data_IF_308864720808
#
_entry.id   IF_308864720808
#
_cell.length_a   1.000
_cell.length_b   1.000
_cell.length_c   1.000
_cell.angle_alpha   90.00
_cell.angle_beta   90.00
_cell.angle_gamma   90.00
#
_symmetry.space_group_name_H-M   'P 1'
#
loop_
_entity.id
_entity.type
_entity.pdbx_description
1 polymer ?
#
# COMPACT_ATOMS: atom_id res chain seq x y z
N UNK A 1 0.15 -22.01 10.31
CA UNK A 1 0.73 -21.19 8.78
C UNK A 1 1.58 -21.57 8.53
N UNK A 2 2.03 -21.81 6.94
CA UNK A 2 3.50 -22.22 6.19
C UNK A 2 4.33 -21.37 6.20
N UNK A 3 5.65 -21.38 6.56
CA UNK A 3 6.17 -20.74 6.72
C UNK A 3 6.96 -19.85 5.47
N UNK A 4 7.17 -18.69 5.11
CA UNK A 4 8.05 -17.94 3.79
C UNK A 4 9.37 -18.36 3.54
N UNK A 5 9.98 -19.15 4.42
CA UNK A 5 11.50 -19.58 4.51
C UNK A 5 11.91 -20.26 3.06
N UNK A 6 11.15 -21.17 3.08
CA UNK A 6 11.30 -22.20 1.96
C UNK A 6 10.87 -21.43 0.48
N UNK A 7 10.62 -20.43 0.18
CA UNK A 7 10.41 -19.76 -0.79
C UNK A 7 11.01 -18.79 -1.48
N UNK A 8 11.77 -18.82 -2.16
CA UNK A 8 12.96 -18.55 -3.07
C UNK A 8 12.45 -16.50 -3.90
N UNK A 9 11.27 -16.62 -4.26
CA UNK A 9 10.57 -15.85 -4.50
C UNK A 9 9.28 -15.42 -4.57
N UNK A 10 9.13 -14.06 -4.20
CA UNK A 10 7.77 -13.78 -3.31
C UNK A 10 7.07 -12.68 -4.26
N UNK A 11 6.07 -12.42 -4.02
CA UNK A 11 5.27 -11.58 -4.86
C UNK A 11 4.15 -10.93 -3.74
N UNK A 12 4.50 -9.44 -2.90
CA UNK A 12 3.91 -9.54 -1.73
C UNK A 12 2.84 -7.85 -2.78
N UNK A 13 1.23 -8.77 -2.92
CA UNK A 13 0.57 -8.21 -3.29
C UNK A 13 -0.48 -6.66 -2.18
N UNK A 14 -0.50 -5.42 -1.97
CA UNK A 14 -0.89 -4.89 -1.37
C UNK A 14 -2.11 -4.09 -1.79
N UNK A 15 -3.46 -4.32 -1.45
CA UNK A 15 -4.76 -3.93 -1.23
C UNK A 15 -4.57 -2.09 -1.13
N UNK A 16 -5.27 -1.56 -2.02
CA UNK A 16 -5.79 0.49 -1.40
C UNK A 16 -6.27 0.33 0.04
N UNK A 17 -7.34 -0.75 0.39
CA UNK A 17 -7.61 -0.49 1.95
C UNK A 17 -6.72 -0.74 3.08
N UNK A 18 -5.53 -1.32 3.04
CA UNK A 18 -4.49 -1.60 3.76
C UNK A 18 -3.66 -0.60 3.66
N UNK A 19 -3.36 -0.08 2.05
CA UNK A 19 -2.32 1.26 2.36
C UNK A 19 -2.93 2.87 2.30
N UNK A 20 -4.39 3.05 2.13
CA UNK A 20 -4.45 4.09 2.43
C UNK A 20 -5.82 4.32 3.28
N UNK A 21 -5.75 5.45 4.15
CA UNK A 21 -6.98 6.27 5.11
C UNK A 21 -7.29 6.93 4.15
N UNK A 22 -9.01 6.79 4.29
CA UNK A 22 -9.43 7.92 3.03
C UNK A 22 -9.45 9.28 3.73
N UNK A 23 -9.53 9.39 4.81
CA UNK A 23 -9.18 10.78 5.42
C UNK A 23 -7.86 11.18 5.84
N UNK A 24 -7.43 10.33 6.19
CA UNK A 24 -5.59 10.88 6.43
C UNK A 24 -4.61 10.74 5.31
N UNK A 25 -4.91 9.75 4.71
CA UNK A 25 -4.15 9.33 3.38
C UNK A 25 -3.35 7.94 3.51
N UNK A 26 -1.89 8.13 3.41
CA UNK A 26 -0.85 7.02 3.48
C UNK A 26 -0.93 5.92 5.02
N UNK A 27 -1.45 5.18 5.23
CA UNK A 27 -0.68 4.08 6.55
C UNK A 27 0.32 3.97 6.54
N UNK A 28 1.39 5.53 7.31
CA UNK A 28 2.79 5.31 6.77
C UNK A 28 2.83 4.35 7.93
N UNK A 29 2.91 3.82 9.20
CA UNK A 29 3.29 3.25 10.24
C UNK A 29 3.00 1.42 9.46
N UNK A 30 1.68 1.20 9.16
CA UNK A 30 1.79 0.44 8.41
C UNK A 30 2.65 -0.53 7.12
N UNK A 31 3.19 0.67 6.04
CA UNK A 31 3.71 0.80 5.56
C UNK A 31 5.19 0.56 6.00
N UNK A 32 5.44 1.14 6.87
CA UNK A 32 7.01 1.14 7.71
C UNK A 32 7.16 -0.31 7.93
N UNK A 33 6.69 -0.43 8.89
CA UNK A 33 6.07 -2.28 9.28
C UNK A 33 6.36 -3.48 8.28
N UNK A 34 5.62 -3.32 6.97
CA UNK A 34 5.78 -4.21 5.94
C UNK A 34 7.00 -3.92 5.18
N UNK A 35 7.46 -3.02 5.18
CA UNK A 35 9.30 -2.75 4.43
C UNK A 35 10.07 -2.80 5.63
N UNK A 36 9.93 -3.49 6.53
CA UNK A 36 10.33 -4.29 7.85
C UNK A 36 10.58 -5.95 7.44
N UNK A 37 9.23 -6.16 7.71
CA UNK A 37 9.35 -7.54 7.29
C UNK A 37 9.66 -7.87 5.96
N UNK A 38 9.54 -6.96 4.72
CA UNK A 38 9.98 -7.16 3.75
C UNK A 38 11.43 -7.41 3.38
N UNK A 39 12.33 -6.39 4.30
CA UNK A 39 13.47 -6.24 4.33
C UNK A 39 14.30 -8.03 4.94
N UNK A 40 13.74 -7.94 5.73
CA UNK A 40 13.76 -9.52 6.86
C UNK A 40 13.91 -10.43 5.48
N UNK A 41 12.87 -11.13 4.88
CA UNK A 41 12.82 -11.69 3.88
C UNK A 41 13.94 -11.61 2.80
N UNK A 42 14.23 -10.33 2.29
CA UNK A 42 15.41 -10.03 1.37
C UNK A 42 16.50 -10.32 1.91
N UNK A 43 16.76 -10.03 3.25
CA UNK A 43 18.13 -10.30 3.97
C UNK A 43 18.39 -11.81 4.12
N UNK A 44 16.97 -12.74 4.04
CA UNK A 44 17.60 -14.15 3.98
C UNK A 44 17.37 -14.58 2.76
N UNK A 45 17.81 -14.29 1.77
CA UNK A 45 18.36 -14.06 0.28
C UNK A 45 16.80 -14.45 -0.71
N UNK A 46 15.69 -13.65 0.15
CA UNK A 46 14.48 -14.23 -1.21
C UNK A 46 14.56 -13.15 -1.80
N UNK A 47 14.15 -13.02 -3.45
CA UNK A 47 13.27 -12.44 -4.21
C UNK A 47 12.01 -12.07 -3.87
N UNK A 48 12.21 -10.51 -3.72
CA UNK A 48 10.48 -9.95 -3.58
C UNK A 48 10.25 -8.93 -4.39
N UNK A 49 8.83 -9.05 -5.23
CA UNK A 49 8.39 -8.26 -6.02
C UNK A 49 6.81 -7.46 -4.75
N UNK A 50 7.08 -6.25 -5.09
CA UNK A 50 6.28 -5.42 -4.69
C UNK A 50 5.10 -4.98 -5.44
N UNK A 51 3.70 -5.51 -5.46
CA UNK A 51 2.81 -5.34 -6.52
C UNK A 51 1.35 -4.20 -5.64
N UNK A 52 1.97 -3.04 -5.86
CA UNK A 52 1.09 -1.77 -4.46
C UNK A 52 -0.78 -1.60 -5.48
N UNK A 53 -1.17 -1.08 -4.92
CA UNK A 53 -2.45 -0.45 -5.28
C UNK A 53 -2.23 0.89 -4.52
N UNK A 54 -3.40 1.69 -4.66
CA UNK A 54 -3.65 3.21 -3.70
C UNK A 54 -3.71 4.01 -4.50
N UNK A 55 -2.89 4.56 -5.57
CA UNK A 55 -2.82 5.74 -6.77
C UNK A 55 -3.70 6.73 -6.42
N UNK A 56 -5.05 6.03 -7.25
CA UNK A 56 -5.91 6.64 -6.93
C UNK A 56 -6.62 6.90 -5.94
N UNK A 57 -6.84 6.06 -4.66
CA UNK A 57 -7.23 6.60 -3.38
C UNK A 57 -6.28 7.82 -2.68
N UNK A 58 -5.03 7.16 -2.77
CA UNK A 58 -4.15 8.65 -2.19
C UNK A 58 -4.48 10.09 -2.68
N UNK A 59 -3.91 9.99 -4.03
CA UNK A 59 -4.34 10.75 -4.69
C UNK A 59 -5.58 11.39 -4.72
N UNK A 60 -6.45 11.20 -4.40
CA UNK A 60 -7.79 12.01 -4.39
C UNK A 60 -7.82 12.41 -2.62
N UNK A 61 -7.08 12.38 -1.79
CA UNK A 61 -7.20 12.24 -0.53
C UNK A 61 -6.63 13.30 -0.77
N UNK A 62 -5.31 13.16 -1.24
CA UNK A 62 -4.09 14.38 -1.21
C UNK A 62 -5.14 15.68 -1.94
N UNK A 63 -5.50 15.92 -2.90
CA UNK A 63 -6.71 15.93 -3.97
C UNK A 63 -7.42 17.04 -3.05
N UNK A 64 -8.21 16.25 -1.88
CA UNK A 64 -9.53 16.70 -1.28
C UNK A 64 -11.33 16.26 -2.25
N UNK A 65 -10.38 15.60 -2.96
CA UNK A 65 -11.61 14.83 -3.73
C UNK A 65 -12.58 13.48 -3.16
N UNK A 66 -14.08 14.49 -2.74
CA UNK A 66 -14.71 13.11 -2.17
C UNK A 66 -14.97 12.12 -2.84
N UNK A 67 -16.13 11.04 -2.45
CA UNK A 67 -16.24 9.60 -2.71
C UNK A 67 -16.28 9.52 -4.16
N UNK A 68 -16.03 8.43 -5.02
CA UNK A 68 -16.13 8.20 -6.67
C UNK A 68 -17.57 8.82 -6.98
N UNK A 69 -17.18 9.50 -8.13
CA UNK A 69 -18.77 9.65 -8.41
C UNK A 69 -19.59 11.49 -7.95
N UNK A 70 -18.57 11.57 -7.10
CA UNK A 70 -19.10 12.76 -6.13
C UNK A 70 -18.62 13.69 -6.93
N UNK A 71 -19.68 15.18 -7.40
CA UNK A 71 -19.14 16.11 -8.21
C UNK A 71 -18.43 16.84 -7.62
N UNK A 72 -17.26 17.21 -7.98
CA UNK A 72 -16.02 18.45 -7.97
C UNK A 72 -16.25 19.70 -7.55
N UNK A 73 -16.93 20.35 -6.45
CA UNK A 73 -17.51 21.50 -6.40
C UNK A 73 -16.29 22.27 -6.61
N UNK A 74 -16.06 23.19 -7.50
CA UNK A 74 -15.12 24.06 -8.31
C UNK A 74 -15.66 25.14 -7.40
N UNK A 75 -14.98 25.64 -6.01
CA UNK A 75 -15.18 27.27 -5.15
C UNK A 75 -14.39 28.59 -6.17
N UNK A 76 -15.31 29.06 -6.90
CA UNK A 76 -14.56 30.14 -7.79
C UNK A 76 -14.86 31.01 -6.46
#
# INVERSE_FOLDING_TARGET
MKSLKSYKRITVKIGSALLVDRATGLKRDWLTSLADDIAVLANAGAEVLVVSSGAIALGRTILGLGKRGQPVSLQA
#
